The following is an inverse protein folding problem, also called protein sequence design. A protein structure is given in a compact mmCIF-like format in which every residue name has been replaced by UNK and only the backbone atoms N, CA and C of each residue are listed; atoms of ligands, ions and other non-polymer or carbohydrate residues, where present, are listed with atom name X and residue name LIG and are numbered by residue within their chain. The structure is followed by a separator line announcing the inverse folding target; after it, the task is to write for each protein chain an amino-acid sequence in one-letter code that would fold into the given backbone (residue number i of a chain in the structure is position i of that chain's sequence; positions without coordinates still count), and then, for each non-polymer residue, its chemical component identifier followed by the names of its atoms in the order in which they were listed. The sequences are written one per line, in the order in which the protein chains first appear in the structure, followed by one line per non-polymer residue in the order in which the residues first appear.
data_IF_796175524591
#
_entry.id   IF_796175524591
#
_cell.length_a   1.000
_cell.length_b   1.000
_cell.length_c   1.000
_cell.angle_alpha   90.00
_cell.angle_beta   90.00
_cell.angle_gamma   90.00
#
_symmetry.space_group_name_H-M   'P 1'
#
loop_
_entity.id
_entity.type
_entity.pdbx_description
1 polymer ?
#
# COMPACT_ATOMS: atom_id res chain seq x y z
N UNK A 1 -36.32 -7.08 -11.08
CA UNK A 1 -36.14 -5.90 -9.79
C UNK A 1 -34.88 -5.79 -9.45
N UNK A 2 -33.99 -4.97 -10.05
CA UNK A 2 -33.77 -4.06 -9.44
C UNK A 2 -32.45 -3.57 -8.58
N UNK A 3 -31.26 -3.39 -8.62
CA UNK A 3 -29.85 -2.74 -8.35
C UNK A 3 -30.38 -1.81 -6.69
N UNK A 4 -29.40 -0.83 -6.45
CA UNK A 4 -28.11 -1.43 -6.31
C UNK A 4 -26.78 -0.87 -5.14
N UNK A 5 -26.10 -1.30 -5.20
CA UNK A 5 -25.13 0.19 -4.82
C UNK A 5 -24.90 0.45 -2.83
N UNK A 6 -23.72 0.48 -2.04
CA UNK A 6 -23.08 1.69 -2.34
C UNK A 6 -22.09 1.47 -1.30
N UNK A 7 -20.72 1.95 -1.90
CA UNK A 7 -19.56 2.47 -0.57
C UNK A 7 -19.69 2.93 0.49
N UNK A 8 -18.35 2.37 1.05
CA UNK A 8 -18.34 2.70 3.04
C UNK A 8 -17.28 3.54 2.62
N UNK A 9 -17.82 5.21 3.00
CA UNK A 9 -16.54 6.15 2.94
C UNK A 9 -16.12 6.26 4.44
N UNK A 10 -14.72 6.13 4.78
CA UNK A 10 -14.13 6.86 5.79
C UNK A 10 -14.67 8.42 6.21
N UNK A 11 -15.12 8.77 7.42
CA UNK A 11 -14.88 10.17 7.51
C UNK A 11 -13.02 9.85 8.61
N UNK A 12 -12.98 11.52 8.41
CA UNK A 12 -11.61 11.68 9.39
C UNK A 12 -12.46 12.49 10.39
N UNK A 13 -11.54 12.77 11.27
CA UNK A 13 -11.75 13.57 12.43
C UNK A 13 -12.30 14.94 12.46
N UNK A 14 -13.37 15.36 14.02
CA UNK A 14 -13.08 16.41 14.73
C UNK A 14 -14.03 16.12 15.49
N UNK A 15 -13.35 16.62 17.17
CA UNK A 15 -14.10 17.41 18.09
C UNK A 15 -14.94 16.35 19.12
N UNK A 16 -13.95 17.01 20.78
CA UNK A 16 -15.05 16.79 21.82
C UNK A 16 -15.85 17.26 22.00
N UNK A 17 -16.79 16.54 22.75
CA UNK A 17 -17.90 16.89 23.60
C UNK A 17 -18.36 16.21 24.64
N UNK A 18 -18.13 15.83 25.76
CA UNK A 18 -19.06 15.04 26.89
C UNK A 18 -19.89 15.13 27.13
N UNK A 19 -21.14 14.30 27.30
CA UNK A 19 -22.03 13.94 28.15
C UNK A 19 -23.08 12.93 27.96
N UNK A 20 -23.23 11.98 28.52
CA UNK A 20 -23.87 10.58 28.80
C UNK A 20 -25.05 10.31 28.51
N UNK A 21 -25.66 9.32 27.33
CA UNK A 21 -26.63 8.61 27.59
C UNK A 21 -26.33 7.40 27.32
N UNK A 22 -27.14 6.52 28.16
CA UNK A 22 -26.91 5.21 28.02
C UNK A 22 -27.53 4.23 26.83
N UNK A 23 -26.88 3.18 26.67
CA UNK A 23 -27.70 1.77 25.85
C UNK A 23 -26.24 1.52 25.30
N UNK A 24 -24.92 1.58 25.58
CA UNK A 24 -23.83 0.73 24.54
C UNK A 24 -23.01 0.06 25.22
N UNK A 25 -23.66 -0.92 25.80
CA UNK A 25 -23.10 -2.37 26.52
C UNK A 25 -21.95 -3.09 25.41
N UNK A 26 -21.44 -2.18 25.14
CA UNK A 26 -19.73 -2.92 24.75
C UNK A 26 -18.69 -2.64 25.66
N UNK A 27 -18.67 -3.86 26.19
CA UNK A 27 -17.87 -3.43 27.64
C UNK A 27 -16.53 -2.93 27.06
N UNK A 28 -15.68 -1.51 28.05
CA UNK A 28 -14.61 -1.39 27.80
C UNK A 28 -13.23 -2.30 28.36
N UNK A 29 -12.70 -2.95 26.62
CA UNK A 29 -11.58 -3.84 26.67
C UNK A 29 -10.88 -3.76 28.19
N UNK A 30 -10.87 -4.89 29.02
CA UNK A 30 -9.98 -5.07 29.77
C UNK A 30 -8.85 -4.72 29.51
N UNK A 31 -7.73 -4.36 30.80
CA UNK A 31 -6.22 -4.24 30.23
C UNK A 31 -5.54 -5.35 29.71
N UNK A 32 -6.09 -6.79 30.06
CA UNK A 32 -5.74 -7.83 29.47
C UNK A 32 -5.92 -8.18 27.69
N UNK A 33 -7.64 -7.74 27.71
CA UNK A 33 -7.85 -7.87 26.05
C UNK A 33 -7.28 -6.66 25.05
N UNK A 34 -6.79 -5.60 26.13
CA UNK A 34 -6.15 -4.21 25.56
C UNK A 34 -4.98 -4.88 25.18
N UNK A 35 -3.90 -5.37 25.47
CA UNK A 35 -2.32 -5.86 25.84
C UNK A 35 -3.12 -7.00 24.84
N UNK A 36 -3.72 -7.85 24.65
CA UNK A 36 -3.92 -9.03 23.54
C UNK A 36 -3.95 -8.42 22.38
N UNK A 37 -5.12 -7.46 22.26
CA UNK A 37 -5.34 -6.48 20.84
C UNK A 37 -4.18 -5.90 20.37
N UNK A 38 -3.36 -5.26 20.77
CA UNK A 38 -2.39 -4.45 20.49
C UNK A 38 -1.73 -5.73 19.92
N UNK A 39 -1.11 -6.80 20.80
CA UNK A 39 0.27 -7.31 19.94
C UNK A 39 -0.78 -8.70 18.59
N UNK A 40 -1.90 -8.53 18.70
CA UNK A 40 -2.31 -9.01 17.99
C UNK A 40 -2.49 -7.99 16.21
N UNK A 41 -2.29 -6.98 16.48
CA UNK A 41 -2.75 -5.87 15.48
C UNK A 41 -1.39 -5.43 14.90
N UNK A 42 -0.10 -5.50 15.73
CA UNK A 42 0.93 -5.86 15.50
C UNK A 42 1.21 -6.81 14.92
N UNK A 43 1.45 -7.70 15.14
CA UNK A 43 1.52 -9.14 15.03
C UNK A 43 0.72 -8.90 12.56
N UNK A 44 -0.24 -8.65 12.65
CA UNK A 44 -0.98 -8.23 11.86
C UNK A 44 0.16 -7.31 11.16
N UNK A 45 0.02 -6.28 11.60
CA UNK A 45 0.74 -5.09 10.56
C UNK A 45 2.19 -5.69 10.42
N UNK A 46 2.94 -6.17 11.14
CA UNK A 46 3.94 -7.03 10.49
C UNK A 46 4.62 -8.05 9.41
N UNK A 47 2.90 -8.84 9.38
CA UNK A 47 2.51 -9.37 8.49
C UNK A 47 2.97 -8.96 7.14
N UNK A 48 1.43 -7.88 7.36
CA UNK A 48 1.23 -6.77 5.86
C UNK A 48 2.60 -6.72 5.74
N UNK A 49 3.31 -5.82 6.26
CA UNK A 49 4.65 -5.23 5.54
C UNK A 49 5.34 -6.58 5.01
N UNK A 50 5.99 -8.01 5.67
CA UNK A 50 6.57 -8.96 5.05
C UNK A 50 5.55 -9.13 3.55
N UNK A 51 4.69 -9.23 3.99
CA UNK A 51 3.88 -9.77 2.59
C UNK A 51 4.12 -8.43 1.41
N UNK A 52 4.26 -7.57 1.64
CA UNK A 52 4.79 -6.29 0.96
C UNK A 52 5.91 -6.84 0.14
N UNK A 53 7.23 -6.64 1.20
CA UNK A 53 8.47 -6.97 0.91
C UNK A 53 8.45 -8.30 -0.01
N UNK A 54 7.84 -9.15 -0.15
CA UNK A 54 8.07 -10.53 -0.74
C UNK A 54 7.33 -10.39 -1.80
N UNK A 55 6.08 -9.49 -1.90
CA UNK A 55 5.89 -8.62 -3.62
C UNK A 55 7.02 -7.75 -3.66
N UNK A 56 7.85 -7.44 -3.46
CA UNK A 56 8.55 -6.44 -4.27
C UNK A 56 9.96 -7.32 -4.60
N UNK A 57 10.43 -8.15 -4.10
CA UNK A 57 11.08 -9.58 -4.50
C UNK A 57 10.68 -9.94 -6.06
N UNK A 58 9.51 -10.35 -5.94
CA UNK A 58 8.69 -10.80 -6.84
C UNK A 58 8.81 -9.95 -8.24
N UNK A 59 8.83 -8.51 -8.60
CA UNK A 59 8.51 -7.47 -9.36
C UNK A 59 9.91 -7.24 -9.51
N UNK A 60 10.72 -7.12 -8.78
CA UNK A 60 12.86 -6.82 -9.20
C UNK A 60 13.38 -7.48 -9.11
N UNK A 61 13.75 -7.79 -10.44
CA UNK A 61 14.44 -8.60 -11.41
C UNK A 61 15.52 -9.22 -10.43
N UNK A 62 16.19 -10.24 -10.03
CA UNK A 62 17.40 -10.68 -9.11
C UNK A 62 17.16 -10.34 -7.86
N UNK A 63 16.41 -10.35 -7.16
CA UNK A 63 15.84 -10.23 -5.74
C UNK A 63 15.40 -11.53 -5.05
N UNK A 64 14.78 -12.26 -6.17
CA UNK A 64 14.19 -13.36 -5.65
C UNK A 64 14.59 -14.48 -4.51
N UNK A 65 13.62 -14.34 -3.50
CA UNK A 65 14.50 -15.00 -2.00
C UNK A 65 14.85 -14.06 -1.00
N UNK A 66 15.13 -12.72 -1.25
CA UNK A 66 15.70 -11.75 -0.63
C UNK A 66 15.13 -10.79 0.43
N UNK A 67 13.40 -11.20 0.22
CA UNK A 67 12.41 -10.88 1.29
C UNK A 67 12.94 -10.21 2.66
N UNK A 68 13.77 -10.57 3.17
CA UNK A 68 14.42 -10.48 4.53
C UNK A 68 15.36 -9.48 4.75
N UNK A 69 16.14 -8.67 3.31
CA UNK A 69 16.95 -7.71 3.74
C UNK A 69 16.05 -6.54 3.19
N UNK A 70 15.61 -6.35 3.64
CA UNK A 70 14.97 -4.78 3.81
C UNK A 70 15.53 -3.65 3.20
N UNK A 71 16.66 -3.37 3.41
CA UNK A 71 17.12 -1.84 3.23
C UNK A 71 18.05 -2.30 1.64
N UNK A 72 18.34 -3.58 1.32
CA UNK A 72 18.53 -3.92 0.08
C UNK A 72 17.55 -4.12 -0.54
N UNK A 73 16.46 -4.69 -0.57
CA UNK A 73 15.23 -4.89 -1.31
C UNK A 73 14.58 -3.50 -1.58
N UNK A 74 14.44 -2.73 -0.74
CA UNK A 74 14.18 -1.04 -0.99
C UNK A 74 14.78 -0.14 -2.13
N UNK A 75 16.41 -0.70 -1.48
CA UNK A 75 17.51 0.31 -2.39
C UNK A 75 16.98 0.05 -3.92
N UNK A 76 17.29 -1.56 -4.14
CA UNK A 76 17.43 -2.43 -5.42
C UNK A 76 16.03 -1.86 -6.14
N UNK A 77 14.61 -1.75 -5.58
CA UNK A 77 13.60 -1.53 -6.04
C UNK A 77 13.81 0.16 -6.76
N UNK A 78 14.50 0.67 -6.11
CA UNK A 78 14.34 2.12 -6.29
C UNK A 78 15.11 2.55 -7.83
N UNK A 79 16.46 1.96 -7.51
CA UNK A 79 17.62 1.86 -8.60
C UNK A 79 16.23 1.26 -9.99
N UNK A 80 15.98 -0.24 -9.90
CA UNK A 80 15.09 -0.79 -10.80
C UNK A 80 13.64 0.75 -11.04
N UNK A 81 13.05 1.08 -10.49
CA UNK A 81 12.28 2.05 -10.81
C UNK A 81 13.19 3.16 -11.94
N UNK A 82 13.91 3.46 -11.30
CA UNK A 82 14.90 4.79 -11.86
C UNK A 82 15.06 4.12 -13.80
N UNK A 83 15.93 2.74 -13.68
CA UNK A 83 16.15 2.28 -14.75
C UNK A 83 14.77 1.49 -15.65
N UNK A 84 13.30 1.49 -15.67
CA UNK A 84 12.40 1.24 -16.03
C UNK A 84 11.91 3.15 -16.42
N UNK A 85 11.62 3.94 -15.96
CA UNK A 85 11.68 5.27 -16.21
C UNK A 85 12.67 5.79 -17.64
N UNK A 86 13.86 5.56 -17.29
CA UNK A 86 14.42 5.51 -18.17
C UNK A 86 14.35 4.70 -19.70
N UNK A 87 14.03 3.65 -19.38
CA UNK A 87 13.86 2.36 -20.29
C UNK A 87 12.49 3.41 -21.45
N UNK A 88 11.69 3.50 -20.78
CA UNK A 88 10.51 3.84 -20.67
C UNK A 88 10.57 5.35 -22.01
N UNK A 89 11.31 6.21 -21.22
CA UNK A 89 11.61 7.49 -21.69
C UNK A 89 12.66 7.48 -23.68
N UNK A 90 12.99 6.29 -23.35
CA UNK A 90 14.03 5.49 -24.49
C UNK A 90 13.26 5.27 -25.31
N UNK A 91 11.88 4.73 -25.08
CA UNK A 91 10.95 3.57 -26.19
C UNK A 91 10.07 4.95 -27.03
N UNK A 92 9.47 5.73 -25.81
CA UNK A 92 8.75 7.08 -26.30
C UNK A 92 9.87 7.68 -27.24
N UNK A 93 10.80 8.09 -27.35
CA UNK A 93 11.63 8.42 -28.43
C UNK A 93 11.63 7.26 -29.91
N UNK A 94 12.06 6.83 -29.68
CA UNK A 94 12.23 5.49 -31.01
C UNK A 94 10.56 5.94 -31.16
N UNK A 95 9.53 5.26 -30.51
CA UNK A 95 8.41 5.31 -31.22
C UNK A 95 7.94 6.39 -32.04
N UNK A 96 8.59 7.75 -31.15
CA UNK A 96 8.31 9.31 -32.26
C UNK A 96 9.59 9.56 -33.09
N UNK A 97 10.47 9.42 -33.04
CA UNK A 97 11.27 8.80 -34.20
C UNK A 97 10.84 7.76 -35.73
N UNK A 98 9.99 7.21 -35.51
CA UNK A 98 9.40 6.53 -36.25
C UNK A 98 8.03 7.00 -36.54
N UNK A 99 7.86 8.37 -36.30
CA UNK A 99 6.63 8.85 -36.81
C UNK A 99 5.17 8.41 -36.11
N UNK A 100 5.31 7.79 -35.07
CA UNK A 100 4.36 7.05 -33.99
C UNK A 100 4.41 8.72 -33.02
N UNK A 101 3.18 8.62 -32.65
CA UNK A 101 2.45 9.13 -31.52
C UNK A 101 2.40 8.66 -30.27
N UNK A 102 3.04 8.98 -29.31
CA UNK A 102 2.59 8.80 -27.83
C UNK A 102 1.58 9.51 -27.27
N UNK A 103 0.76 8.89 -26.05
CA UNK A 103 -0.01 9.92 -25.56
C UNK A 103 0.73 10.44 -24.26
N UNK A 104 0.03 11.23 -23.77
CA UNK A 104 0.82 12.19 -23.08
C UNK A 104 1.02 11.23 -21.50
N UNK A 105 -0.14 10.43 -20.94
CA UNK A 105 -0.50 9.70 -19.90
C UNK A 105 1.26 8.42 -20.14
N UNK A 106 1.66 8.46 -21.52
CA UNK A 106 2.53 7.03 -21.51
C UNK A 106 4.09 8.07 -21.53
N UNK A 107 3.87 9.56 -21.60
CA UNK A 107 5.16 10.32 -21.37
C UNK A 107 5.73 10.75 -20.07
N UNK A 108 4.95 10.46 -19.37
CA UNK A 108 5.15 10.98 -17.46
C UNK A 108 5.69 10.24 -16.53
#
# INVERSE_FOLDING_TARGET
MASPAKQAESPAAAAAGDANADGDDKPRLTEAEKKQNHIASEQKRRQAIREGFDRLTELVPGLEGQGRSEGLVLQRTVRYMREQLEARRALVRKVEAAGGTVDDADRR
#
